data_IF_647890043804
#
_entry.id   IF_647890043804
#
_cell.length_a   1.000
_cell.length_b   1.000
_cell.length_c   1.000
_cell.angle_alpha   90.00
_cell.angle_beta   90.00
_cell.angle_gamma   90.00
#
_symmetry.space_group_name_H-M   'P 1'
#
loop_
_entity.id
_entity.type
_entity.pdbx_description
1 polymer ?
#
# COMPACT_ATOMS: atom_id res chain seq x y z
N UNK A 1 48.15 25.83 -25.40
CA UNK A 1 46.85 26.35 -25.06
C UNK A 1 45.89 24.75 -24.71
N UNK A 2 45.70 24.20 -24.28
CA UNK A 2 44.77 23.03 -23.93
C UNK A 2 43.11 23.08 -24.06
N UNK A 3 42.16 22.84 -25.15
CA UNK A 3 40.86 22.66 -25.19
C UNK A 3 40.34 22.70 -23.93
N UNK A 4 39.48 23.72 -23.71
CA UNK A 4 38.49 23.42 -22.27
C UNK A 4 37.51 21.76 -22.68
N UNK A 5 37.11 21.00 -22.27
CA UNK A 5 36.21 20.09 -22.22
C UNK A 5 34.91 21.24 -22.30
N UNK A 6 34.09 20.83 -23.18
CA UNK A 6 32.13 21.29 -23.35
C UNK A 6 31.85 20.97 -22.71
N UNK A 7 30.98 21.57 -21.69
CA UNK A 7 30.06 21.56 -20.34
C UNK A 7 28.98 21.73 -20.16
N UNK A 8 28.81 21.34 -21.69
CA UNK A 8 26.80 21.39 -21.79
C UNK A 8 26.36 20.20 -21.94
N UNK A 9 24.99 19.89 -21.10
CA UNK A 9 23.81 19.11 -21.47
C UNK A 9 23.73 18.00 -20.56
N UNK A 10 24.05 17.95 -19.26
CA UNK A 10 23.56 16.93 -18.45
C UNK A 10 22.23 17.48 -17.51
N UNK A 11 22.64 18.66 -17.40
CA UNK A 11 21.04 19.99 -16.82
C UNK A 11 19.87 20.02 -17.42
N UNK A 12 19.50 19.92 -18.56
CA UNK A 12 18.23 19.90 -19.23
C UNK A 12 17.62 18.58 -19.36
N UNK A 13 18.61 17.93 -19.44
CA UNK A 13 18.19 15.95 -19.58
C UNK A 13 17.76 15.36 -18.30
N UNK A 14 18.55 15.85 -17.15
CA UNK A 14 17.87 15.96 -15.53
C UNK A 14 16.56 16.23 -15.07
N UNK A 15 16.40 17.71 -16.11
CA UNK A 15 15.24 18.23 -15.10
C UNK A 15 14.14 18.03 -15.97
N UNK A 16 13.97 17.29 -17.12
CA UNK A 16 13.15 16.66 -18.32
C UNK A 16 12.30 15.29 -17.72
N UNK A 17 13.81 14.41 -17.07
CA UNK A 17 13.40 13.14 -16.97
C UNK A 17 12.83 13.35 -15.10
N UNK A 18 13.19 14.40 -14.23
CA UNK A 18 12.27 14.92 -12.58
C UNK A 18 10.81 15.28 -13.44
N UNK A 19 10.79 16.19 -14.09
CA UNK A 19 9.44 16.48 -14.74
C UNK A 19 8.48 15.45 -15.44
N UNK A 20 8.80 14.70 -16.00
CA UNK A 20 8.14 13.54 -16.25
C UNK A 20 7.79 12.16 -15.67
N UNK A 21 9.14 12.00 -14.63
CA UNK A 21 8.54 11.24 -13.33
C UNK A 21 7.56 11.85 -12.44
N UNK A 22 7.51 13.17 -11.96
CA UNK A 22 7.14 13.79 -11.09
C UNK A 22 5.61 13.49 -11.62
N UNK A 23 5.05 13.84 -13.29
CA UNK A 23 4.02 13.48 -13.91
C UNK A 23 3.37 11.99 -13.57
N UNK A 24 4.25 10.98 -14.02
CA UNK A 24 3.93 10.02 -13.43
C UNK A 24 3.69 9.54 -11.81
N UNK A 25 4.50 10.06 -10.90
CA UNK A 25 4.40 10.02 -9.64
C UNK A 25 2.79 10.53 -9.64
N UNK A 26 2.34 11.58 -9.54
CA UNK A 26 1.15 12.17 -9.70
C UNK A 26 0.03 12.01 -10.36
N UNK A 27 -0.08 10.20 -11.37
CA UNK A 27 -1.08 10.01 -11.41
C UNK A 27 -1.74 9.03 -10.93
N UNK A 28 -2.84 9.63 -10.33
CA UNK A 28 -4.07 8.52 -9.52
C UNK A 28 -4.27 7.81 -10.06
N UNK A 29 -3.34 6.24 -9.63
CA UNK A 29 -4.25 4.86 -9.48
C UNK A 29 -5.21 4.52 -9.30
N UNK A 30 -6.82 4.72 -9.31
CA UNK A 30 -7.71 3.84 -9.23
C UNK A 30 -7.51 2.51 -9.08
N UNK A 31 -7.52 2.38 -8.11
CA UNK A 31 -7.96 0.80 -7.59
C UNK A 31 -8.81 0.23 -7.06
N UNK A 32 -10.05 -0.63 -7.68
CA UNK A 32 -11.03 -1.10 -7.08
C UNK A 32 -11.40 -1.74 -5.82
N UNK A 33 -10.80 -0.53 -4.88
CA UNK A 33 -11.11 -1.36 -3.73
C UNK A 33 -12.42 0.14 -2.90
N UNK A 34 -13.06 -0.67 -2.51
CA UNK A 34 -14.25 0.04 -1.37
C UNK A 34 -14.27 -0.83 -0.16
N UNK A 35 -14.63 0.25 0.86
CA UNK A 35 -15.08 -0.26 2.34
C UNK A 35 -16.48 -0.87 2.13
N UNK A 36 -16.78 -2.13 2.52
CA UNK A 36 -17.57 -2.77 2.87
C UNK A 36 -18.03 -3.65 4.27
N UNK A 37 -19.42 -3.87 5.04
CA UNK A 37 -19.58 -4.51 5.67
C UNK A 37 -19.83 -5.55 6.16
N UNK A 38 -19.12 -6.73 6.25
CA UNK A 38 -19.70 -8.32 7.02
C UNK A 38 -19.78 -8.10 7.69
N UNK A 39 -20.99 -9.04 7.78
CA UNK A 39 -22.01 -9.55 9.44
C UNK A 39 -21.66 -10.99 9.40
N UNK A 40 -21.39 -11.56 10.38
CA UNK A 40 -20.87 -12.96 10.77
C UNK A 40 -22.58 -13.44 10.91
N UNK A 41 -23.22 -12.82 11.75
CA UNK A 41 -24.64 -13.41 12.34
C UNK A 41 -25.46 -11.85 12.24
N UNK A 42 -26.66 -12.09 12.23
CA UNK A 42 -27.75 -11.28 12.50
C UNK A 42 -27.43 -9.76 13.38
N UNK A 43 -26.97 -10.35 14.71
CA UNK A 43 -26.79 -9.41 15.27
C UNK A 43 -25.87 -9.12 16.06
N UNK A 44 -24.37 -9.43 15.58
CA UNK A 44 -23.43 -9.32 15.78
C UNK A 44 -23.06 -7.73 14.86
N UNK A 45 -22.30 -7.13 16.17
CA UNK A 45 -21.21 -5.80 15.05
C UNK A 45 -20.86 -6.19 13.81
N UNK A 46 -21.23 -5.34 12.91
CA UNK A 46 -20.51 -6.00 11.53
C UNK A 46 -19.14 -5.27 11.54
N UNK A 47 -18.28 -6.26 10.90
CA UNK A 47 -16.78 -5.86 10.47
C UNK A 47 -16.70 -5.06 9.13
N UNK A 48 -16.08 -4.00 9.56
CA UNK A 48 -15.59 -3.39 8.45
C UNK A 48 -14.45 -3.83 7.30
N UNK A 49 -14.55 -3.99 6.43
CA UNK A 49 -13.78 -4.57 5.72
C UNK A 49 -13.22 -4.28 4.06
N UNK A 50 -12.02 -4.04 3.52
CA UNK A 50 -11.23 -3.61 2.27
C UNK A 50 -11.96 -4.47 1.27
N UNK A 51 -12.70 -4.68 0.80
CA UNK A 51 -13.48 -5.29 -0.49
C UNK A 51 -12.62 -4.66 -1.84
N UNK A 52 -11.86 -5.27 -2.80
CA UNK A 52 -11.15 -5.90 -3.91
C UNK A 52 -12.67 -6.06 -4.64
N UNK A 53 -12.89 -5.38 -5.89
CA UNK A 53 -13.80 -5.80 -6.93
C UNK A 53 -13.28 -6.16 -8.13
N UNK A 54 -12.70 -7.62 -8.39
CA UNK A 54 -12.48 -8.64 -9.32
C UNK A 54 -13.46 -9.09 -10.11
N UNK A 55 -13.83 -8.66 -11.22
CA UNK A 55 -14.61 -9.30 -11.84
C UNK A 55 -13.79 -10.68 -12.86
N UNK A 56 -12.52 -10.56 -13.04
CA UNK A 56 -11.94 -12.01 -13.18
C UNK A 56 -11.57 -13.17 -12.72
N UNK A 57 -11.86 -12.66 -11.15
CA UNK A 57 -11.82 -13.57 -10.05
C UNK A 57 -13.04 -14.72 -10.18
N UNK A 58 -12.97 -15.70 -10.28
CA UNK A 58 -14.25 -16.69 -10.16
C UNK A 58 -15.16 -16.94 -9.05
N UNK A 59 -14.54 -16.87 -8.22
CA UNK A 59 -14.97 -17.29 -6.84
C UNK A 59 -14.80 -15.96 -5.75
N UNK A 60 -15.41 -15.44 -4.69
CA UNK A 60 -15.02 -14.55 -3.44
C UNK A 60 -14.46 -15.26 -2.74
N UNK A 61 -13.24 -14.56 -2.31
CA UNK A 61 -12.32 -15.01 -1.06
C UNK A 61 -12.42 -13.85 0.18
N UNK A 62 -12.35 -14.11 1.37
CA UNK A 62 -11.88 -13.16 2.71
C UNK A 62 -10.95 -13.89 3.28
N UNK A 63 -10.12 -12.60 3.65
CA UNK A 63 -8.90 -13.35 4.71
C UNK A 63 -9.66 -13.94 5.83
N UNK A 64 -8.76 -14.76 6.24
CA UNK A 64 -9.18 -15.75 7.40
C UNK A 64 -9.25 -15.13 8.76
N UNK A 65 -8.20 -13.69 9.04
CA UNK A 65 -8.36 -12.69 10.06
C UNK A 65 -9.42 -12.01 10.22
N UNK A 66 -10.81 -11.93 9.38
CA UNK A 66 -11.73 -11.18 9.05
C UNK A 66 -13.12 -11.62 10.37
N UNK A 67 -12.48 -13.08 10.17
CA UNK A 67 -13.69 -13.79 11.00
C UNK A 67 -13.18 -14.56 11.63
N UNK A 68 -13.95 -14.81 13.53
CA UNK A 68 -13.42 -15.20 14.60
C UNK A 68 -13.06 -16.99 13.77
N UNK A 69 -12.34 -17.98 14.60
CA UNK A 69 -11.83 -19.12 14.02
C UNK A 69 -13.19 -19.73 13.84
N UNK A 70 -13.95 -19.91 14.90
CA UNK A 70 -15.25 -21.07 15.07
C UNK A 70 -15.78 -20.63 14.11
N UNK A 71 -15.95 -19.58 13.01
CA UNK A 71 -16.80 -19.89 12.01
C UNK A 71 -16.45 -20.41 10.65
N UNK A 72 -14.65 -20.70 10.93
CA UNK A 72 -14.62 -21.71 9.73
C UNK A 72 -14.64 -23.29 9.59
N UNK A 73 -14.98 -24.03 8.85
CA UNK A 73 -14.94 -25.12 8.58
C UNK A 73 -14.21 -25.60 7.71
N UNK A 74 -13.52 -27.13 7.47
CA UNK A 74 -12.55 -27.64 6.47
C UNK A 74 -13.52 -27.93 5.24
N UNK A 75 -13.14 -27.45 4.05
CA UNK A 75 -13.22 -27.38 2.92
C UNK A 75 -12.61 -27.11 1.81
N UNK A 76 -12.16 -28.29 0.74
CA UNK A 76 -11.06 -28.38 0.35
C UNK A 76 -11.86 -28.19 -1.50
N UNK A 77 -11.30 -27.06 -1.74
CA UNK A 77 -11.31 -26.50 -3.11
C UNK A 77 -10.22 -26.16 -3.91
N UNK A 78 -9.70 -26.54 -5.25
CA UNK A 78 -8.93 -26.05 -6.41
C UNK A 78 -9.19 -24.95 -6.93
N UNK A 79 -8.37 -24.26 -7.13
CA UNK A 79 -8.62 -23.26 -7.85
C UNK A 79 -7.53 -23.44 -8.94
N UNK A 80 -7.75 -22.98 -10.39
CA UNK A 80 -6.58 -22.61 -11.27
C UNK A 80 -6.13 -21.37 -11.29
N UNK A 81 -4.93 -20.29 -10.78
CA UNK A 81 -4.42 -18.91 -10.51
C UNK A 81 -4.04 -18.85 -12.14
N UNK A 82 -3.75 -17.39 -12.38
CA UNK A 82 -3.33 -16.67 -13.40
C UNK A 82 -2.09 -17.26 -13.89
N UNK A 83 -1.38 -17.48 -12.71
CA UNK A 83 0.21 -18.41 -12.59
C UNK A 83 0.23 -19.60 -13.17
N UNK A 84 -1.24 -20.37 -13.58
CA UNK A 84 -0.94 -21.89 -13.49
C UNK A 84 -0.95 -22.57 -12.43
N UNK A 85 -0.64 -22.21 -11.17
CA UNK A 85 -0.44 -22.39 -9.53
C UNK A 85 -1.81 -22.81 -9.35
N UNK A 86 -1.75 -23.74 -8.12
CA UNK A 86 -3.20 -24.24 -7.80
C UNK A 86 -3.69 -23.70 -6.72
N UNK A 87 -4.24 -23.04 -6.34
CA UNK A 87 -4.33 -22.60 -4.92
C UNK A 87 -5.17 -23.55 -4.42
N UNK A 88 -5.32 -23.89 -3.39
CA UNK A 88 -6.40 -24.83 -2.48
C UNK A 88 -6.66 -24.35 -1.44
N UNK A 89 -8.20 -23.87 -1.50
CA UNK A 89 -8.61 -22.90 -0.28
C UNK A 89 -9.00 -24.38 0.48
N UNK A 90 -8.38 -24.42 1.59
CA UNK A 90 -8.42 -25.24 2.93
C UNK A 90 -10.21 -25.02 3.59
N UNK A 91 -10.38 -23.97 4.08
CA UNK A 91 -11.49 -23.74 4.56
C UNK A 91 -12.80 -22.90 4.00
N UNK A 92 -13.75 -22.71 4.42
CA UNK A 92 -15.27 -22.20 3.89
C UNK A 92 -15.71 -21.95 5.19
N UNK A 93 -16.52 -20.62 5.66
CA UNK A 93 -17.58 -20.23 6.41
C UNK A 93 -18.75 -21.19 6.71
N UNK A 94 -18.59 -21.40 8.12
CA UNK A 94 -19.51 -22.92 8.85
C UNK A 94 -20.93 -22.10 8.00
N UNK A 95 -21.40 -21.04 8.53
CA UNK A 95 -22.77 -20.51 8.45
C UNK A 95 -22.60 -19.00 7.01
N UNK A 96 -23.51 -18.98 6.37
CA UNK A 96 -23.28 -17.75 5.39
C UNK A 96 -23.95 -16.71 6.34
N UNK A 97 -22.59 -15.51 5.67
CA UNK A 97 -22.16 -14.29 6.01
C UNK A 97 -22.74 -13.45 5.12
N UNK A 98 -23.27 -12.26 5.89
CA UNK A 98 -23.97 -10.99 4.85
C UNK A 98 -23.13 -10.00 4.68
N UNK A 99 -22.94 -9.98 3.31
CA UNK A 99 -22.46 -8.44 2.85
C UNK A 99 -23.25 -7.42 2.47
N UNK A 100 -22.66 -6.14 2.87
CA UNK A 100 -23.70 -5.58 2.95
C UNK A 100 -22.98 -4.37 2.38
N UNK A 101 -22.97 -3.98 0.27
CA UNK A 101 -22.81 -3.01 -0.67
C UNK A 101 -23.16 -1.64 0.07
N UNK A 102 -24.32 -1.88 0.44
CA UNK A 102 -25.11 -0.13 0.57
C UNK A 102 -26.04 -0.45 1.37
N UNK A 103 -26.88 0.66 2.02
CA UNK A 103 -27.44 0.52 2.99
C UNK A 103 -28.94 -0.24 2.27
N UNK A 104 -29.46 -1.06 2.08
CA UNK A 104 -30.59 -1.30 1.40
C UNK A 104 -30.10 -2.80 0.41
N UNK A 105 -28.66 -2.91 0.17
CA UNK A 105 -27.77 -3.97 -0.70
C UNK A 105 -27.55 -5.09 0.28
N UNK A 106 -28.06 -5.85 0.62
CA UNK A 106 -27.17 -6.88 1.57
C UNK A 106 -27.22 -8.35 0.66
N UNK A 107 -25.82 -8.99 0.58
CA UNK A 107 -25.76 -10.52 -0.02
C UNK A 107 -25.60 -10.96 0.98
N UNK A 108 -26.22 -12.50 1.02
CA UNK A 108 -26.08 -13.73 2.27
C UNK A 108 -25.14 -14.99 1.41
N UNK A 109 -24.37 -14.93 2.08
CA UNK A 109 -23.77 -16.00 1.18
C UNK A 109 -22.63 -16.98 2.09
N UNK A 110 -22.09 -18.04 1.43
CA UNK A 110 -21.13 -18.71 2.23
C UNK A 110 -19.99 -18.10 1.27
N UNK A 111 -18.87 -17.55 2.40
CA UNK A 111 -17.23 -17.43 1.30
C UNK A 111 -16.02 -18.80 1.89
N UNK A 112 -15.47 -18.46 0.93
CA UNK A 112 -13.92 -19.25 0.90
C UNK A 112 -13.29 -18.36 1.72
N UNK A 113 -12.33 -19.04 2.84
CA UNK A 113 -11.06 -18.28 3.29
C UNK A 113 -10.05 -18.73 3.15
N UNK A 114 -9.19 -17.85 2.92
CA UNK A 114 -7.47 -17.84 2.07
C UNK A 114 -7.14 -16.64 2.98
N UNK A 115 -6.06 -17.14 2.72
CA UNK A 115 -4.46 -15.56 3.05
C UNK A 115 -4.19 -15.55 1.71
N UNK A 116 -5.43 -13.89 1.59
CA UNK A 116 -5.02 -13.29 0.64
C UNK A 116 -4.41 -11.95 0.80
N UNK A 117 -2.93 -12.17 0.35
CA UNK A 117 -2.29 -10.74 1.03
C UNK A 117 -2.65 -9.51 0.44
N UNK A 118 -2.90 -9.11 1.46
CA UNK A 118 -2.86 -7.28 1.15
C UNK A 118 -4.29 -6.91 1.44
N UNK A 119 -5.06 -7.86 1.29
CA UNK A 119 -6.50 -7.65 0.97
C UNK A 119 -7.69 -8.56 2.29
N UNK A 120 -8.96 -8.07 2.21
CA UNK A 120 -9.42 -8.21 3.49
C UNK A 120 -10.57 -9.06 2.37
N UNK A 121 -11.01 -8.37 1.54
CA UNK A 121 -11.73 -9.90 0.93
C UNK A 121 -12.19 -9.00 -0.63
N UNK A 122 -12.03 -10.03 -1.67
CA UNK A 122 -12.16 -10.41 -3.08
C UNK A 122 -13.79 -10.53 -2.96
N UNK A 123 -14.42 -9.38 -3.67
CA UNK A 123 -15.88 -10.00 -4.71
C UNK A 123 -15.16 -10.34 -5.96
N UNK A 124 -15.72 -11.57 -6.35
CA UNK A 124 -15.30 -12.07 -7.66
C UNK A 124 -17.15 -12.35 -8.37
N UNK A 125 -16.81 -12.97 -9.65
CA UNK A 125 -17.67 -12.76 -10.57
C UNK A 125 -19.29 -13.92 -10.04
N UNK A 126 -18.66 -14.50 -9.02
CA UNK A 126 -19.78 -15.84 -8.52
C UNK A 126 -20.59 -14.49 -7.76
N UNK A 127 -20.58 -13.41 -6.73
CA UNK A 127 -21.60 -12.53 -6.19
C UNK A 127 -21.91 -11.48 -7.10
N UNK A 128 -20.73 -11.52 -8.10
CA UNK A 128 -21.15 -10.17 -9.24
C UNK A 128 -22.66 -10.28 -10.01
N UNK A 129 -22.45 -11.70 -10.05
CA UNK A 129 -23.48 -12.20 -11.45
C UNK A 129 -25.04 -12.51 -10.90
N UNK A 130 -24.99 -12.32 -9.25
CA UNK A 130 -25.84 -12.68 -8.38
C UNK A 130 -26.78 -11.72 -8.54
N UNK A 131 -26.06 -10.09 -8.42
CA UNK A 131 -26.01 -9.04 -7.81
C UNK A 131 -26.34 -8.16 -8.92
N UNK A 132 -26.05 -8.69 -10.55
CA UNK A 132 -25.83 -7.68 -11.94
C UNK A 132 -27.08 -7.10 -12.29
N UNK A 133 -28.32 -7.16 -11.85
CA UNK A 133 -29.31 -6.28 -11.77
C UNK A 133 -29.28 -5.08 -11.15
N UNK A 134 -28.84 -5.14 -9.98
CA UNK A 134 -28.72 -4.23 -8.45
C UNK A 134 -27.21 -3.24 -8.11
N UNK A 135 -26.28 -3.95 -8.67
CA UNK A 135 -25.14 -3.30 -8.36
C UNK A 135 -24.27 -3.01 -9.76
N UNK A 136 -23.99 -2.04 -10.30
CA UNK A 136 -23.61 -1.29 -11.37
C UNK A 136 -22.09 -1.48 -10.70
N UNK A 137 -20.89 -1.87 -11.74
CA UNK A 137 -19.40 -1.53 -11.82
C UNK A 137 -19.00 -0.81 -12.95
N UNK A 138 -18.57 0.26 -12.38
CA UNK A 138 -18.05 1.25 -13.08
C UNK A 138 -16.77 1.66 -13.09
N UNK A 139 -15.91 2.42 -13.67
CA UNK A 139 -13.98 2.08 -14.34
C UNK A 139 -13.67 2.74 -12.91
N UNK A 140 -14.88 3.50 -12.07
CA UNK A 140 -14.16 4.34 -10.62
C UNK A 140 -14.84 4.22 -9.66
N UNK A 141 -15.92 3.48 -9.55
CA UNK A 141 -16.91 3.48 -8.88
C UNK A 141 -17.72 2.09 -9.00
N UNK A 142 -17.89 1.71 -7.74
CA UNK A 142 -19.78 0.69 -7.61
C UNK A 142 -21.26 1.31 -7.14
N UNK A 143 -22.48 1.37 -7.86
CA UNK A 143 -23.36 1.82 -7.69
C UNK A 143 -24.57 1.10 -7.62
N UNK A 144 -25.80 1.68 -7.02
CA UNK A 144 -26.34 1.17 -6.37
C UNK A 144 -28.01 2.08 -6.67
N UNK A 145 -28.75 2.24 -7.75
CA UNK A 145 -29.60 3.04 -7.21
C UNK A 145 -29.04 4.57 -7.29
N UNK A 146 -29.54 5.43 -6.69
CA UNK A 146 -29.28 6.82 -6.17
C UNK A 146 -27.47 6.95 -5.68
N UNK A 147 -27.08 5.79 -5.10
CA UNK A 147 -25.73 5.39 -4.31
C UNK A 147 -25.18 5.21 -5.13
N UNK A 148 -23.76 5.49 -4.74
CA UNK A 148 -22.07 5.12 -5.12
C UNK A 148 -21.24 5.16 -4.29
N UNK A 149 -20.45 4.47 -4.41
CA UNK A 149 -19.03 4.48 -3.74
C UNK A 149 -17.88 4.47 -4.33
N UNK A 150 -17.06 5.19 -4.24
CA UNK A 150 -16.14 5.53 -5.32
C UNK A 150 -15.06 4.34 -4.66
N UNK A 151 -13.93 3.93 -5.85
CA UNK A 151 -12.63 3.30 -5.59
C UNK A 151 -11.79 4.18 -4.92
N UNK A 152 -11.03 3.31 -4.30
CA UNK A 152 -9.69 4.13 -4.03
C UNK A 152 -8.49 4.54 -4.52
N UNK A 153 -8.59 6.07 -4.79
CA UNK A 153 -7.20 6.61 -5.23
C UNK A 153 -6.16 6.03 -4.36
N UNK A 154 -5.00 5.49 -5.42
CA UNK A 154 -3.78 5.33 -4.81
C UNK A 154 -2.64 6.41 -5.37
N UNK A 155 -1.93 7.27 -5.17
CA UNK A 155 -1.11 8.12 -5.45
C UNK A 155 -0.25 6.91 -6.13
N UNK A 156 0.50 6.64 -7.15
CA UNK A 156 1.53 5.71 -7.49
C UNK A 156 2.83 6.01 -7.04
N UNK A 157 3.20 6.14 -6.15
CA UNK A 157 4.06 6.12 -5.24
C UNK A 157 5.09 5.58 -5.56
N UNK A 158 4.65 4.35 -5.78
CA UNK A 158 6.42 3.12 -6.56
C UNK A 158 5.31 2.06 -6.87
N UNK A 159 5.37 1.76 -8.07
CA UNK A 159 5.08 0.40 -8.47
C UNK A 159 6.25 -0.16 -8.57
N UNK A 160 6.66 -0.73 -7.48
CA UNK A 160 8.16 -1.95 -7.51
C UNK A 160 7.66 -3.02 -8.20
N UNK A 161 7.81 -3.36 -9.50
CA UNK A 161 7.60 -4.20 -10.03
C UNK A 161 8.22 -5.35 -9.87
N UNK A 162 9.63 -5.30 -9.64
CA UNK A 162 10.79 -5.82 -9.73
C UNK A 162 11.87 -6.13 -8.57
N UNK A 163 11.85 -7.51 -8.20
CA UNK A 163 12.79 -7.68 -6.89
C UNK A 163 13.84 -6.60 -6.78
N UNK A 164 14.60 -7.21 -8.18
CA UNK A 164 16.52 -6.76 -8.28
C UNK A 164 15.74 -5.18 -8.23
N UNK A 165 15.04 -4.31 -8.86
CA UNK A 165 15.24 -2.86 -8.72
C UNK A 165 15.16 -2.87 -7.11
N UNK A 166 14.68 -3.52 -6.12
CA UNK A 166 14.73 -3.45 -4.93
C UNK A 166 15.52 -3.25 -4.05
N UNK A 167 16.30 -4.42 -4.65
CA UNK A 167 17.55 -4.78 -4.33
C UNK A 167 18.83 -3.87 -4.32
N UNK A 168 18.79 -3.36 -6.23
CA UNK A 168 19.66 -2.07 -6.45
C UNK A 168 19.18 -0.93 -5.49
N UNK A 169 18.02 -0.55 -5.38
CA UNK A 169 17.81 0.85 -4.34
C UNK A 169 18.35 0.64 -2.76
N UNK A 170 18.04 -0.95 -2.51
CA UNK A 170 18.63 -0.83 -1.07
C UNK A 170 20.16 -0.58 -1.03
N UNK A 171 21.13 -1.44 -2.33
CA UNK A 171 22.11 -1.73 -2.02
C UNK A 171 23.14 -0.40 -2.28
N UNK A 172 22.42 0.57 -3.43
CA UNK A 172 22.28 1.63 -3.57
C UNK A 172 22.29 3.04 -2.06
N UNK A 173 21.06 2.77 -1.46
CA UNK A 173 21.24 3.32 -0.27
C UNK A 173 22.11 2.66 1.48
N UNK A 174 22.31 1.28 0.96
CA UNK A 174 23.88 1.30 2.70
C UNK A 174 24.83 1.39 2.06
N UNK A 175 25.08 1.74 0.45
CA UNK A 175 26.36 2.03 0.05
C UNK A 175 26.83 3.34 0.29
N UNK A 176 25.84 4.29 -0.13
CA UNK A 176 26.06 5.57 0.01
C UNK A 176 25.65 6.41 1.42
N UNK A 177 24.66 5.89 2.25
CA UNK A 177 24.16 6.23 3.14
C UNK A 177 24.06 5.40 4.67
N UNK A 178 24.47 4.31 5.03
CA UNK A 178 24.50 3.45 5.46
C UNK A 178 26.27 3.94 5.87
N UNK A 179 26.74 4.24 7.49
CA UNK A 179 28.20 3.77 7.85
C UNK A 179 28.20 3.04 8.75
N UNK A 180 29.13 1.99 8.96
CA UNK A 180 30.26 1.56 9.94
C UNK A 180 30.38 2.14 11.14
N UNK A 181 30.96 3.33 11.28
CA UNK A 181 32.19 4.17 11.81
C UNK A 181 31.66 5.69 11.48
N UNK A 182 31.94 6.12 12.68
CA UNK A 182 31.63 7.73 12.14
C UNK A 182 32.90 8.71 11.68
N UNK A 183 34.21 7.81 11.57
CA UNK A 183 35.64 7.72 10.15
C UNK A 183 34.43 8.03 9.08
N UNK A 184 33.98 6.93 8.48
CA UNK A 184 33.02 6.11 7.33
C UNK A 184 32.04 7.72 6.99
N UNK A 185 31.32 7.91 7.92
CA UNK A 185 30.27 8.42 7.84
C UNK A 185 30.65 9.95 7.48
N UNK A 186 31.87 10.24 7.83
CA UNK A 186 32.58 11.93 7.51
C UNK A 186 32.80 11.88 5.96
N UNK A 187 32.41 11.10 5.67
CA UNK A 187 33.57 10.71 3.86
C UNK A 187 32.19 10.44 2.72
N UNK A 188 31.38 9.69 3.18
CA UNK A 188 30.17 9.87 2.60
C UNK A 188 29.38 11.18 2.15
N UNK A 189 28.98 11.99 3.11
CA UNK A 189 28.48 13.24 2.73
C UNK A 189 28.81 14.16 2.49
N UNK A 190 28.99 14.77 1.14
CA UNK A 190 29.16 16.17 0.72
C UNK A 190 28.83 16.84 0.91
N UNK A 191 27.38 16.87 1.53
CA UNK A 191 26.62 18.19 2.20
C UNK A 191 26.20 17.55 3.45
N UNK A 192 26.67 17.53 4.41
CA UNK A 192 26.37 16.59 5.80
C UNK A 192 25.32 17.75 6.32
N UNK A 193 24.41 17.14 6.63
CA UNK A 193 22.65 17.74 7.28
C UNK A 193 23.22 18.57 8.54
N UNK A 194 23.98 18.28 9.50
CA UNK A 194 24.39 19.49 10.44
C UNK A 194 25.16 20.21 9.67
N UNK A 195 25.69 20.19 8.80
CA UNK A 195 26.19 21.75 8.54
C UNK A 195 24.89 22.26 7.62
N UNK A 196 23.87 22.24 7.28
CA UNK A 196 22.59 22.67 7.04
C UNK A 196 21.98 23.82 7.80
N UNK A 197 22.05 24.60 8.28
CA UNK A 197 21.79 25.66 9.51
C UNK A 197 20.03 25.73 9.18
N UNK A 198 19.70 25.90 7.76
CA UNK A 198 18.06 25.90 7.57
C UNK A 198 17.42 24.56 7.67
N UNK A 199 18.29 23.47 8.12
CA UNK A 199 17.57 22.29 8.86
C UNK A 199 17.00 21.84 10.17
N UNK A 200 18.04 22.74 10.62
CA UNK A 200 17.77 22.66 12.21
C UNK A 200 16.68 24.09 12.89
N UNK A 201 16.35 25.29 11.60
CA UNK A 201 15.24 25.92 12.40
C UNK A 201 14.15 25.81 12.24
N UNK A 202 13.40 24.64 11.97
CA UNK A 202 12.14 24.13 12.22
C UNK A 202 11.45 23.29 12.87
N UNK A 203 12.80 22.74 13.97
CA UNK A 203 12.34 21.71 15.13
C UNK A 203 12.84 21.68 16.69
N UNK A 204 11.67 22.20 17.78
CA UNK A 204 11.84 22.55 18.84
C UNK A 204 12.96 21.53 19.58
N UNK A 205 13.76 20.39 19.31
CA UNK A 205 14.54 19.88 19.71
C UNK A 205 15.54 20.70 19.81
N UNK A 206 16.21 21.76 18.92
CA UNK A 206 17.41 22.76 18.60
C UNK A 206 17.55 23.11 20.15
N UNK A 207 16.39 23.61 20.80
CA UNK A 207 16.12 24.57 22.18
C UNK A 207 17.02 23.57 22.96
N UNK A 208 17.55 22.52 23.42
CA UNK A 208 17.65 21.56 24.28
C UNK A 208 19.00 21.26 23.85
N UNK A 209 20.03 21.31 22.95
CA UNK A 209 21.18 20.93 22.51
C UNK A 209 22.34 22.32 22.88
N UNK A 210 21.89 23.55 22.70
CA UNK A 210 21.95 24.54 23.02
C UNK A 210 22.86 24.90 24.75
N UNK A 211 21.84 23.92 25.24
CA UNK A 211 22.26 24.27 26.99
C UNK A 211 23.65 23.25 27.40
N UNK A 212 23.46 22.09 26.71
CA UNK A 212 24.99 21.71 27.47
C UNK A 212 25.96 22.10 27.11
N UNK A 213 26.47 22.66 25.62
CA UNK A 213 27.71 23.09 25.11
C UNK A 213 27.99 24.27 26.22
N UNK A 214 27.48 25.28 26.68
CA UNK A 214 27.99 26.76 27.61
C UNK A 214 27.99 26.38 29.04
N UNK A 215 27.99 25.00 29.60
CA UNK A 215 28.57 24.60 30.85
C UNK A 215 29.87 23.67 31.43
N UNK A 216 30.97 24.16 30.80
CA UNK A 216 31.90 24.02 30.81
C UNK A 216 32.70 24.85 32.40
N UNK A 217 32.75 25.03 33.18
CA UNK A 217 33.56 25.63 34.32
C UNK A 217 35.17 25.49 33.55
N UNK A 218 35.83 26.91 34.07
CA UNK A 218 37.07 26.91 34.36
C UNK A 218 37.49 26.55 35.34
N UNK A 219 38.70 25.79 35.51
CA UNK A 219 39.48 25.15 36.64
C UNK A 219 40.25 25.51 36.61
N UNK A 220 40.58 27.13 37.51
CA UNK A 220 41.69 27.65 37.98
C UNK A 220 42.46 26.48 38.99
N UNK A 221 44.14 26.31 38.77
CA UNK A 221 44.79 25.31 39.79
C UNK A 221 45.57 25.06 38.92
#
# INVERSE_FOLDING_TARGET
MPPIPDQGDDHYQISELVIEAREKINALAVIPQIELKVYSSKWDKPTRVIAFIDTRAASSLINLVVLPEDQWVPHFKDFNTTSNAILTTIVITKHPVTIEFFPGLKYRTKLLGSDVPGKDLIIGFNIYRQLRDQLQIKSNRIAFKKQFKPYSEIPMLFQITDDEQIKEIKQNLIEHSCAESHKDFMKKGKHPLWKNEEFFLSSSLSRRMKISIQQKPAIQG
#
